data_IF_208074180707
#
_entry.id   IF_208074180707
#
_cell.length_a   1.000
_cell.length_b   1.000
_cell.length_c   1.000
_cell.angle_alpha   90.00
_cell.angle_beta   90.00
_cell.angle_gamma   90.00
#
_symmetry.space_group_name_H-M   'P 1'
#
loop_
_entity.id
_entity.type
_entity.pdbx_description
1 polymer ?
#
# COMPACT_ATOMS: atom_id res chain seq x y z
N UNK A 1 -14.79 -13.97 21.55
CA UNK A 1 -13.69 -13.48 21.28
C UNK A 1 -12.25 -14.25 20.38
N UNK A 2 -12.15 -13.88 19.52
CA UNK A 2 -10.67 -14.72 18.89
C UNK A 2 -9.81 -13.57 18.45
N UNK A 3 -8.73 -13.65 19.12
CA UNK A 3 -7.81 -12.93 18.87
C UNK A 3 -6.13 -13.27 17.80
N UNK A 4 -6.38 -12.85 16.99
CA UNK A 4 -4.98 -13.04 15.67
C UNK A 4 -4.89 -14.33 15.33
N UNK A 5 -6.06 -14.67 14.75
CA UNK A 5 -6.61 -16.45 14.73
C UNK A 5 -5.19 -17.11 13.60
N UNK A 6 -4.34 -16.20 12.70
CA UNK A 6 -3.69 -16.85 11.44
C UNK A 6 -2.57 -16.26 11.21
N UNK A 7 -2.51 -15.33 11.86
CA UNK A 7 -1.15 -14.45 12.53
C UNK A 7 0.40 -15.45 12.10
N UNK A 8 0.77 -16.17 12.29
CA UNK A 8 1.75 -17.03 12.66
C UNK A 8 1.76 -18.48 11.56
N UNK A 9 0.76 -18.44 10.21
CA UNK A 9 0.77 -20.17 10.06
C UNK A 9 0.88 -19.56 8.29
N UNK A 10 2.07 -20.87 7.72
CA UNK A 10 1.87 -20.66 6.55
C UNK A 10 0.27 -20.87 5.46
N UNK A 11 0.59 -20.39 4.07
CA UNK A 11 -0.68 -20.17 3.41
C UNK A 11 -1.73 -21.55 3.66
N UNK A 12 -0.61 -22.61 3.45
CA UNK A 12 -1.64 -23.75 3.59
C UNK A 12 -2.91 -23.67 5.00
N UNK A 13 -1.57 -23.95 6.08
CA UNK A 13 -2.37 -23.97 7.59
C UNK A 13 -3.19 -22.62 7.14
N UNK A 14 -3.55 -21.26 6.81
CA UNK A 14 -4.26 -20.46 7.13
C UNK A 14 -5.60 -21.00 6.19
N UNK A 15 -5.27 -21.92 4.87
CA UNK A 15 -6.61 -21.69 4.50
C UNK A 15 -7.05 -22.76 5.56
N UNK A 16 -6.84 -24.26 6.03
CA UNK A 16 -7.46 -24.87 6.97
C UNK A 16 -8.14 -24.09 8.64
N UNK A 17 -7.19 -22.93 9.04
CA UNK A 17 -7.73 -22.45 9.82
C UNK A 17 -8.91 -21.52 9.82
N UNK A 18 -9.12 -20.99 8.53
CA UNK A 18 -10.49 -20.25 7.99
C UNK A 18 -11.09 -21.18 7.93
N UNK A 19 -11.12 -22.24 7.32
CA UNK A 19 -12.05 -22.65 6.86
C UNK A 19 -12.86 -23.75 8.13
N UNK A 20 -12.04 -24.24 9.44
CA UNK A 20 -12.40 -24.50 10.42
C UNK A 20 -13.13 -23.21 11.07
N UNK A 21 -12.66 -22.43 11.16
CA UNK A 21 -13.09 -20.97 12.24
C UNK A 21 -14.73 -20.53 11.07
N UNK A 22 -14.89 -20.63 9.96
CA UNK A 22 -16.28 -20.83 9.12
C UNK A 22 -16.97 -21.89 9.52
N UNK A 23 -16.86 -23.17 9.86
CA UNK A 23 -17.47 -23.80 10.32
C UNK A 23 -17.76 -23.44 11.35
N UNK A 24 -17.04 -23.59 12.31
CA UNK A 24 -17.66 -23.21 13.69
C UNK A 24 -18.41 -22.12 14.02
N UNK A 25 -17.89 -20.89 13.64
CA UNK A 25 -18.70 -19.47 13.61
C UNK A 25 -20.31 -19.96 13.10
N UNK A 26 -20.38 -20.38 11.80
CA UNK A 26 -21.76 -21.06 11.41
C UNK A 26 -22.69 -21.58 12.71
N UNK A 27 -21.96 -22.92 12.99
CA UNK A 27 -22.60 -23.61 13.68
C UNK A 27 -23.41 -22.65 15.17
N UNK A 28 -22.28 -21.99 15.27
CA UNK A 28 -22.75 -21.31 16.99
C UNK A 28 -23.48 -20.20 16.45
N UNK A 29 -23.58 -19.75 15.45
CA UNK A 29 -24.58 -18.57 14.97
C UNK A 29 -26.12 -19.23 14.48
N UNK A 30 -26.11 -20.70 13.70
CA UNK A 30 -27.06 -21.30 13.49
C UNK A 30 -27.89 -21.67 14.98
N UNK A 31 -27.05 -21.71 15.98
CA UNK A 31 -27.37 -22.78 17.46
C UNK A 31 -27.57 -21.73 18.23
N UNK A 32 -27.66 -19.96 18.37
CA UNK A 32 -28.40 -19.34 19.20
C UNK A 32 -28.07 -18.07 18.25
N UNK A 33 -29.44 -17.46 18.03
CA UNK A 33 -29.50 -15.79 17.39
C UNK A 33 -28.96 -15.33 18.18
N UNK A 34 -28.77 -14.88 19.91
CA UNK A 34 -28.25 -13.86 20.50
C UNK A 34 -26.20 -13.95 20.41
N UNK A 35 -25.45 -15.51 19.40
CA UNK A 35 -24.61 -15.34 19.56
C UNK A 35 -23.13 -13.76 18.87
N UNK A 36 -22.53 -13.52 19.64
CA UNK A 36 -21.94 -11.83 19.30
C UNK A 36 -20.13 -12.84 19.38
N UNK A 37 -19.47 -12.48 18.06
CA UNK A 37 -18.18 -12.68 18.07
C UNK A 37 -17.43 -11.17 17.81
N UNK A 38 -16.60 -11.37 18.65
CA UNK A 38 -15.73 -10.26 18.23
C UNK A 38 -13.88 -11.03 18.06
N UNK A 39 -13.64 -10.34 16.69
CA UNK A 39 -12.34 -11.12 16.16
C UNK A 39 -11.65 -9.53 16.17
N UNK A 40 -10.33 -9.89 16.57
CA UNK A 40 -8.79 -8.76 16.31
C UNK A 40 -8.25 -9.73 15.32
N UNK A 41 -7.36 -8.79 14.32
CA UNK A 41 -6.48 -9.07 13.59
C UNK A 41 -5.38 -7.65 13.43
N UNK A 42 -3.73 -8.07 13.60
CA UNK A 42 -3.42 -6.95 13.17
C UNK A 42 -3.01 -7.63 11.23
N UNK A 43 -3.57 -8.60 11.21
CA UNK A 43 -3.03 -9.01 9.21
C UNK A 43 -4.32 -7.95 8.76
N UNK A 44 -3.95 -7.43 7.44
CA UNK A 44 -4.76 -6.86 6.48
C UNK A 44 -5.46 -7.92 5.81
N UNK A 45 -4.85 -8.93 5.13
CA UNK A 45 -5.30 -10.04 4.85
C UNK A 45 -6.00 -10.87 5.47
N UNK A 46 -5.60 -11.34 6.64
CA UNK A 46 -6.70 -11.61 7.68
C UNK A 46 -8.03 -11.04 8.09
N UNK A 47 -7.71 -9.60 7.99
CA UNK A 47 -9.07 -9.06 8.07
C UNK A 47 -9.27 -9.08 6.94
N UNK A 48 -9.66 -8.72 5.57
CA UNK A 48 -10.58 -9.01 4.56
C UNK A 48 -11.15 -11.09 4.18
N UNK A 49 -10.32 -11.64 4.89
CA UNK A 49 -10.70 -13.08 4.47
C UNK A 49 -11.45 -13.38 5.65
N UNK A 50 -11.23 -12.69 6.92
CA UNK A 50 -12.52 -13.27 7.83
C UNK A 50 -14.01 -12.40 7.63
N UNK A 51 -13.39 -10.89 7.14
CA UNK A 51 -15.11 -10.05 6.59
C UNK A 51 -15.68 -10.90 5.15
N UNK A 52 -14.95 -11.18 4.41
CA UNK A 52 -15.34 -12.61 3.22
C UNK A 52 -16.37 -13.66 3.77
N UNK A 53 -15.39 -14.16 4.89
CA UNK A 53 -15.68 -15.40 5.94
C UNK A 53 -17.23 -15.13 6.51
N UNK A 54 -17.39 -13.97 7.09
CA UNK A 54 -18.43 -13.37 8.08
C UNK A 54 -20.07 -13.22 7.13
N UNK A 55 -19.43 -12.22 5.52
CA UNK A 55 -20.58 -11.88 4.97
C UNK A 55 -20.91 -13.78 4.32
N UNK A 56 -20.21 -14.42 4.22
CA UNK A 56 -21.29 -15.84 3.65
C UNK A 56 -21.51 -16.46 4.86
N UNK A 57 -21.26 -16.79 5.80
CA UNK A 57 -22.39 -17.13 7.22
C UNK A 57 -23.25 -15.96 7.08
N UNK A 58 -23.60 -15.00 7.43
CA UNK A 58 -24.68 -14.47 7.20
C UNK A 58 -25.44 -14.13 6.17
N UNK A 59 -24.81 -14.38 4.74
CA UNK A 59 -25.52 -14.36 3.62
C UNK A 59 -26.58 -16.03 3.72
N UNK A 60 -25.34 -16.95 3.87
CA UNK A 60 -26.30 -18.71 4.29
C UNK A 60 -27.23 -18.56 5.41
N UNK A 61 -27.14 -17.66 6.34
CA UNK A 61 -28.33 -17.56 7.93
C UNK A 61 -29.11 -16.91 7.05
N UNK A 62 -29.06 -15.61 6.64
CA UNK A 62 -30.71 -14.47 5.97
C UNK A 62 -30.99 -14.68 4.94
N UNK A 63 -30.35 -15.36 4.20
CA UNK A 63 -30.62 -15.65 2.69
C UNK A 63 -30.86 -14.39 1.55
N UNK A 64 -29.68 -13.63 2.47
CA UNK A 64 -29.68 -12.13 1.85
C UNK A 64 -28.28 -12.43 0.77
N UNK A 65 -28.18 -11.25 0.02
CA UNK A 65 -26.76 -11.22 -0.73
C UNK A 65 -25.78 -10.50 0.28
N UNK A 66 -24.75 -10.82 0.03
CA UNK A 66 -23.58 -10.35 0.97
C UNK A 66 -23.53 -9.16 1.21
N UNK A 67 -23.69 -8.33 -0.07
CA UNK A 67 -23.63 -6.35 0.36
C UNK A 67 -24.76 -6.43 1.05
N UNK A 68 -25.83 -7.14 1.43
CA UNK A 68 -27.07 -6.13 2.03
C UNK A 68 -26.98 -7.19 3.48
N UNK A 69 -25.79 -7.75 3.98
CA UNK A 69 -25.54 -8.21 5.12
C UNK A 69 -24.55 -7.16 5.80
N UNK A 70 -23.93 -6.73 5.31
CA UNK A 70 -22.69 -6.66 5.60
C UNK A 70 -22.72 -5.58 6.62
N UNK A 71 -23.06 -4.24 5.98
CA UNK A 71 -24.32 -3.27 7.34
C UNK A 71 -25.20 -3.35 8.09
N UNK A 72 -25.58 -4.42 8.10
CA UNK A 72 -26.58 -5.04 9.06
C UNK A 72 -26.35 -5.82 10.09
N UNK A 73 -25.59 -7.12 9.79
CA UNK A 73 -25.54 -8.01 10.37
C UNK A 73 -23.76 -8.02 11.52
N UNK A 74 -22.85 -7.14 10.88
CA UNK A 74 -21.61 -6.99 11.52
C UNK A 74 -21.06 -5.68 10.83
N UNK A 75 -20.12 -5.15 11.80
CA UNK A 75 -19.45 -4.03 11.79
C UNK A 75 -17.81 -4.27 11.82
N UNK A 76 -17.23 -3.92 10.80
CA UNK A 76 -15.37 -3.74 10.64
C UNK A 76 -15.29 -2.51 11.27
N UNK A 77 -14.01 -2.62 12.33
CA UNK A 77 -13.82 -1.15 13.10
C UNK A 77 -12.40 -1.22 13.08
N UNK A 78 -11.56 -0.51 13.20
CA UNK A 78 -10.53 -0.14 12.98
C UNK A 78 -9.83 0.37 14.55
N UNK A 79 -8.87 0.14 14.84
CA UNK A 79 -8.69 0.41 16.21
C UNK A 79 -7.44 1.22 16.29
N UNK A 80 -7.06 2.88 16.62
CA UNK A 80 -6.17 3.56 16.42
C UNK A 80 -6.06 3.76 17.97
N UNK A 81 -4.62 4.23 18.07
CA UNK A 81 -4.34 4.70 19.43
C UNK A 81 -4.82 4.87 20.54
N UNK A 82 -6.06 5.65 20.03
CA UNK A 82 -6.89 6.03 21.35
C UNK A 82 -8.51 5.89 21.08
N UNK A 83 -8.95 5.45 19.55
CA UNK A 83 -9.74 5.39 19.07
C UNK A 83 -10.48 3.97 18.42
N UNK A 84 -12.29 3.83 18.55
CA UNK A 84 -12.29 2.61 17.45
C UNK A 84 -13.17 3.71 16.25
N UNK A 85 -12.63 3.34 15.22
CA UNK A 85 -13.51 3.75 14.17
C UNK A 85 -13.98 2.91 12.96
N UNK A 86 -14.85 3.56 12.70
CA UNK A 86 -15.90 2.32 11.60
C UNK A 86 -14.50 2.24 10.36
N UNK A 87 -14.27 0.89 10.21
CA UNK A 87 -13.29 0.33 8.98
C UNK A 87 -14.81 0.86 7.80
N UNK A 88 -13.95 1.67 6.65
CA UNK A 88 -14.56 1.73 5.62
C UNK A 88 -13.84 0.47 4.46
N UNK A 89 -14.65 -0.48 3.92
CA UNK A 89 -14.18 -1.18 3.13
C UNK A 89 -13.93 -0.73 1.79
N UNK A 90 -14.04 0.38 1.49
CA UNK A 90 -13.62 0.87 0.42
C UNK A 90 -12.30 1.63 0.24
N UNK A 91 -11.74 1.26 1.56
CA UNK A 91 -10.23 1.71 1.87
C UNK A 91 -9.20 0.73 0.75
N UNK A 92 -8.82 1.56 0.15
CA UNK A 92 -7.95 1.39 -0.89
C UNK A 92 -7.10 0.01 -0.54
N UNK A 93 -6.66 -0.80 -1.31
CA UNK A 93 -5.50 -2.00 -0.98
C UNK A 93 -3.93 -0.90 -0.79
N UNK A 94 -3.55 -1.56 0.02
CA UNK A 94 -2.39 -0.88 0.69
C UNK A 94 -1.35 0.03 -0.67
N UNK A 95 -1.21 -0.65 -1.75
CA UNK A 95 -0.53 -0.14 -2.56
C UNK A 95 -1.01 1.56 -3.08
N UNK A 96 -2.37 1.53 -3.04
CA UNK A 96 -3.12 2.42 -3.27
C UNK A 96 -3.04 3.69 -2.29
N UNK A 97 -3.03 3.21 -0.95
CA UNK A 97 -3.15 4.31 0.10
C UNK A 97 -1.60 4.84 0.04
N UNK A 98 -0.68 3.90 -0.09
CA UNK A 98 0.95 4.83 0.06
C UNK A 98 1.01 5.65 -1.48
N UNK A 99 0.56 5.25 -2.73
CA UNK A 99 0.33 6.08 -3.76
C UNK A 99 -0.26 7.14 -3.42
N UNK A 100 -1.05 7.54 -2.82
CA UNK A 100 -1.98 8.46 -2.54
C UNK A 100 -1.30 9.32 -1.42
N UNK A 101 -0.55 8.93 -0.74
CA UNK A 101 0.49 9.31 0.39
C UNK A 101 1.42 10.41 -0.45
N UNK A 102 2.29 9.65 -1.39
CA UNK A 102 2.98 9.81 -2.06
C UNK A 102 2.55 11.06 -2.81
N UNK A 103 1.53 10.90 -3.11
CA UNK A 103 0.57 12.25 -4.28
C UNK A 103 0.33 13.77 -3.14
N UNK A 104 0.13 13.64 -2.06
CA UNK A 104 -0.27 14.19 -1.29
C UNK A 104 0.62 15.03 -0.89
N UNK A 105 1.79 14.41 -0.70
CA UNK A 105 3.09 14.79 -0.15
C UNK A 105 3.71 15.61 -0.98
N UNK A 106 3.87 14.84 -2.53
CA UNK A 106 4.31 15.53 -3.78
C UNK A 106 3.56 16.94 -3.87
N UNK A 107 2.00 16.98 -3.82
CA UNK A 107 1.34 18.18 -4.21
C UNK A 107 1.32 19.21 -2.85
N UNK A 108 1.06 18.69 -1.68
CA UNK A 108 0.90 20.11 -0.42
C UNK A 108 2.58 19.90 0.07
N UNK A 109 3.05 18.71 0.34
CA UNK A 109 4.55 18.53 1.44
C UNK A 109 3.82 18.66 2.53
N UNK A 110 2.72 17.67 3.35
CA UNK A 110 2.36 17.33 4.23
C UNK A 110 3.79 17.09 5.01
N UNK A 111 3.74 17.63 6.72
CA UNK A 111 4.77 17.10 7.42
C UNK A 111 4.79 15.60 8.32
N UNK A 112 3.26 15.15 8.16
CA UNK A 112 2.48 13.51 8.44
C UNK A 112 4.18 12.80 8.38
N UNK A 113 3.92 12.57 7.13
CA UNK A 113 5.39 11.47 6.69
C UNK A 113 6.22 12.12 6.25
N UNK A 114 7.03 13.04 6.78
CA UNK A 114 8.29 13.87 6.38
C UNK A 114 9.41 12.73 6.73
N UNK A 115 9.37 11.87 7.63
CA UNK A 115 10.48 10.60 8.38
C UNK A 115 10.09 9.47 7.14
N UNK A 116 9.10 8.83 7.05
CA UNK A 116 8.81 7.95 6.45
C UNK A 116 8.20 7.76 4.67
N UNK A 117 8.14 8.68 4.34
CA UNK A 117 8.10 8.99 3.00
C UNK A 117 9.14 8.54 2.08
N UNK A 118 10.62 8.52 2.36
CA UNK A 118 11.23 7.79 1.58
C UNK A 118 11.30 6.19 1.24
N UNK A 119 10.61 5.18 2.81
CA UNK A 119 10.07 3.87 2.79
C UNK A 119 9.29 3.80 1.50
N UNK A 120 7.95 4.76 2.21
CA UNK A 120 7.03 4.45 1.17
C UNK A 120 7.17 5.12 -0.48
N UNK A 121 7.89 6.05 -0.54
CA UNK A 121 8.32 6.14 -2.07
C UNK A 121 8.61 4.87 -2.92
N UNK A 122 9.74 3.88 -1.96
CA UNK A 122 10.12 2.82 -2.26
C UNK A 122 9.51 1.97 -2.42
N UNK A 123 8.42 1.22 -1.21
CA UNK A 123 7.59 0.21 -1.84
C UNK A 123 6.48 0.75 -2.69
N UNK A 124 6.30 1.67 -2.98
CA UNK A 124 5.15 2.22 -4.11
C UNK A 124 6.06 1.57 -5.53
N UNK A 125 7.44 2.11 -5.73
CA UNK A 125 8.02 1.92 -6.82
C UNK A 125 8.72 0.36 -6.61
N UNK A 126 8.71 -0.52 -5.86
CA UNK A 126 8.85 -1.58 -5.72
C UNK A 126 7.91 -2.86 -5.89
N UNK A 127 6.47 -1.98 -5.60
CA UNK A 127 5.15 -2.89 -5.91
C UNK A 127 5.19 -2.45 -7.85
N UNK A 128 5.00 -1.00 -8.06
CA UNK A 128 4.89 -1.42 -9.22
C UNK A 128 6.16 -2.06 -9.77
N UNK A 129 6.84 -1.90 -9.84
CA UNK A 129 7.81 -3.23 -10.59
C UNK A 129 7.69 -4.23 -10.68
N UNK A 130 7.65 -4.58 -9.65
CA UNK A 130 7.05 -6.07 -9.48
C UNK A 130 6.33 -6.58 -10.11
N UNK A 131 4.95 -6.08 -10.03
CA UNK A 131 3.47 -5.89 -10.98
C UNK A 131 3.79 -5.56 -12.12
N UNK A 132 4.24 -4.57 -12.77
CA UNK A 132 4.41 -4.12 -13.95
C UNK A 132 5.35 -5.14 -15.13
N UNK A 133 6.59 -5.10 -14.45
CA UNK A 133 7.84 -5.23 -15.36
C UNK A 133 8.51 -6.76 -14.83
N UNK A 134 7.50 -7.15 -13.90
CA UNK A 134 8.57 -8.48 -12.83
C UNK A 134 9.77 -7.93 -12.51
N UNK A 135 10.35 -6.91 -12.60
CA UNK A 135 11.55 -6.14 -11.88
C UNK A 135 11.79 -5.56 -10.64
N UNK A 136 12.78 -5.76 -10.03
CA UNK A 136 12.89 -5.06 -8.76
C UNK A 136 13.78 -3.61 -8.82
N UNK A 137 13.43 -2.67 -8.04
CA UNK A 137 13.73 -1.72 -8.51
C UNK A 137 15.27 -1.61 -8.44
N UNK A 138 16.38 -2.16 -8.20
CA UNK A 138 17.65 -2.10 -8.54
C UNK A 138 17.79 -2.61 -10.21
N UNK A 139 16.81 -3.62 -10.74
CA UNK A 139 16.96 -3.60 -12.47
C UNK A 139 15.90 -2.75 -12.92
N UNK A 140 15.13 -2.38 -12.22
CA UNK A 140 14.21 -1.08 -12.80
C UNK A 140 15.38 0.44 -13.08
N UNK A 141 16.01 0.33 -12.27
CA UNK A 141 16.98 1.42 -12.35
C UNK A 141 18.13 1.37 -13.61
N UNK A 142 18.46 0.27 -13.99
CA UNK A 142 19.66 -0.28 -14.88
C UNK A 142 18.82 -0.53 -16.56
N UNK A 143 17.51 -0.82 -16.07
CA UNK A 143 16.90 -0.80 -17.44
C UNK A 143 16.84 -0.20 -18.62
N UNK A 144 17.72 -0.78 -19.98
CA UNK A 144 17.56 0.50 -21.19
C UNK A 144 16.73 0.93 -21.61
N UNK A 145 15.54 -0.07 -21.47
CA UNK A 145 14.43 0.04 -22.53
C UNK A 145 13.17 1.36 -21.72
N UNK A 146 13.49 1.28 -20.28
CA UNK A 146 12.89 1.92 -19.20
C UNK A 146 13.34 3.47 -19.49
N UNK A 147 14.93 3.43 -19.19
CA UNK A 147 15.64 4.36 -19.16
C UNK A 147 15.59 5.21 -20.92
N UNK A 148 15.63 4.40 -22.07
CA UNK A 148 14.84 4.74 -23.08
C UNK A 148 13.54 5.67 -23.62
N UNK A 149 12.63 4.90 -22.98
CA UNK A 149 11.42 5.88 -22.88
C UNK A 149 11.39 7.44 -22.19
N UNK A 150 12.74 7.59 -21.75
CA UNK A 150 12.66 9.17 -21.48
C UNK A 150 13.48 10.05 -22.23
N UNK A 151 13.27 11.11 -22.70
CA UNK A 151 13.76 12.16 -23.38
C UNK A 151 15.40 11.91 -23.44
N UNK A 152 16.34 12.32 -24.30
CA UNK A 152 17.76 12.15 -23.70
C UNK A 152 18.41 13.09 -22.19
N UNK A 153 17.38 13.94 -22.16
CA UNK A 153 17.96 15.01 -21.21
C UNK A 153 17.81 14.78 -19.93
N UNK A 154 16.71 13.74 -19.95
CA UNK A 154 16.49 13.57 -18.49
C UNK A 154 16.58 11.94 -18.27
N UNK A 155 17.25 11.31 -19.10
CA UNK A 155 18.08 10.11 -18.37
C UNK A 155 18.94 10.32 -17.90
N UNK A 156 19.76 11.12 -17.72
CA UNK A 156 20.90 11.65 -16.54
C UNK A 156 20.03 11.53 -15.54
N UNK A 157 19.21 12.56 -15.17
CA UNK A 157 18.80 13.29 -14.29
C UNK A 157 17.91 11.80 -13.38
N UNK A 158 16.96 10.73 -14.27
CA UNK A 158 16.55 9.75 -13.76
C UNK A 158 17.45 8.58 -13.66
N UNK A 159 18.57 8.42 -14.02
CA UNK A 159 19.86 7.50 -13.78
C UNK A 159 20.28 8.22 -11.82
N UNK A 160 20.81 9.23 -11.96
CA UNK A 160 21.07 9.64 -10.71
C UNK A 160 19.82 9.82 -9.42
N UNK A 161 18.71 9.71 -9.97
CA UNK A 161 17.71 9.86 -9.10
C UNK A 161 17.30 8.49 -8.47
N UNK A 162 17.28 7.37 -9.73
CA UNK A 162 17.22 6.16 -9.13
C UNK A 162 18.08 5.32 -8.28
N UNK A 163 19.67 6.26 -8.64
CA UNK A 163 21.00 5.52 -8.25
C UNK A 163 20.63 6.17 -6.16
N UNK A 164 20.07 7.03 -5.97
CA UNK A 164 19.79 7.97 -4.87
C UNK A 164 18.95 6.68 -4.16
N UNK A 165 18.14 6.34 -4.91
CA UNK A 165 16.88 5.65 -4.12
C UNK A 165 17.11 4.30 -3.76
N UNK A 166 17.81 3.46 -4.79
CA UNK A 166 18.31 2.21 -4.50
C UNK A 166 19.89 2.19 -4.15
N UNK A 167 20.84 3.14 -3.94
CA UNK A 167 21.89 2.68 -3.20
C UNK A 167 21.69 2.84 -1.36
N UNK A 168 21.03 3.62 -0.74
CA UNK A 168 20.66 3.78 -0.18
C UNK A 168 20.02 2.76 0.79
N UNK A 169 19.67 1.56 0.05
CA UNK A 169 18.93 0.04 0.14
C UNK A 169 20.07 -0.83 0.28
N UNK A 170 20.71 -0.98 -0.48
CA UNK A 170 21.91 -2.12 -0.90
C UNK A 170 22.88 -2.20 -0.25
N UNK A 171 23.28 -1.00 0.11
CA UNK A 171 24.63 -0.91 0.75
C UNK A 171 24.67 -1.18 2.28
N UNK A 172 23.29 -1.58 2.59
CA UNK A 172 23.36 -1.81 4.36
C UNK A 172 22.78 -3.11 4.51
N UNK A 173 22.47 -4.22 3.96
CA UNK A 173 21.99 -5.05 4.54
C UNK A 173 23.10 -6.16 4.79
N UNK A 174 24.21 -6.12 4.08
CA UNK A 174 25.14 -7.06 4.53
C UNK A 174 26.58 -6.45 5.67
N UNK A 175 25.97 -5.08 5.42
CA UNK A 175 27.21 -4.35 6.50
C UNK A 175 26.62 -3.90 7.96
N UNK A 176 25.58 -4.25 7.91
CA UNK A 176 24.49 -3.34 9.00
C UNK A 176 24.39 -4.40 10.16
N UNK A 177 25.01 -5.70 10.24
CA UNK A 177 25.15 -6.67 11.89
C UNK A 177 26.18 -6.05 12.24
N UNK A 178 26.87 -4.96 12.09
CA UNK A 178 27.78 -4.04 13.14
C UNK A 178 27.78 -2.81 13.60
N UNK A 179 27.04 -2.14 13.14
CA UNK A 179 26.90 -0.91 13.49
C UNK A 179 25.74 -0.01 13.37
N UNK A 180 25.98 0.30 15.16
CA UNK A 180 24.53 0.90 16.11
C UNK A 180 23.90 1.88 15.52
N UNK A 181 24.17 2.80 14.71
CA UNK A 181 23.76 3.70 13.67
C UNK A 181 23.10 3.90 12.76
N UNK A 182 21.60 3.85 12.88
CA UNK A 182 20.89 3.49 11.95
C UNK A 182 20.41 5.08 11.40
N UNK A 183 21.70 5.73 10.67
CA UNK A 183 21.12 6.85 9.99
C UNK A 183 20.35 6.49 8.76
N UNK A 184 19.04 6.66 8.83
CA UNK A 184 18.76 6.84 7.16
C UNK A 184 19.10 8.10 6.92
N UNK A 185 19.59 8.07 5.54
CA UNK A 185 20.13 9.19 4.69
C UNK A 185 19.31 9.75 4.15
N UNK A 186 17.73 9.61 4.29
CA UNK A 186 16.44 10.45 3.78
C UNK A 186 16.41 11.06 4.84
N UNK A 187 16.82 11.15 5.99
CA UNK A 187 16.51 11.97 7.04
C UNK A 187 17.43 13.41 7.10
N UNK A 188 18.58 13.28 6.38
CA UNK A 188 19.48 14.43 6.08
C UNK A 188 19.14 15.24 4.66
N UNK A 189 18.21 14.67 3.81
CA UNK A 189 17.30 15.36 2.67
C UNK A 189 16.54 16.18 3.18
N UNK A 190 16.45 17.81 2.77
CA UNK A 190 15.52 18.41 2.78
C UNK A 190 14.11 18.30 2.37
N UNK A 191 13.06 18.70 3.15
CA UNK A 191 11.89 18.44 2.36
C UNK A 191 11.49 18.72 1.03
N UNK A 192 11.88 19.59 0.71
CA UNK A 192 11.73 20.24 -0.56
C UNK A 192 12.47 19.19 -1.81
N UNK A 193 13.60 18.83 -1.60
CA UNK A 193 14.31 17.20 -2.35
C UNK A 193 13.00 16.15 -1.94
N UNK A 194 12.93 15.82 -1.15
CA UNK A 194 11.87 14.72 -0.75
C UNK A 194 10.42 14.92 -1.77
N UNK A 195 10.03 16.18 -1.46
CA UNK A 195 8.84 16.43 -2.40
C UNK A 195 9.30 16.56 -3.61
N UNK A 196 10.19 17.65 -4.21
CA UNK A 196 10.17 16.67 -5.94
C UNK A 196 10.70 15.57 -6.21
N UNK A 197 11.59 14.45 -5.38
CA UNK A 197 11.82 13.25 -4.96
C UNK A 197 10.27 12.39 -5.40
N UNK A 198 8.91 12.97 -5.00
CA UNK A 198 7.84 12.26 -4.79
C UNK A 198 7.13 12.44 -6.32
N UNK A 199 7.12 13.81 -6.49
CA UNK A 199 7.24 14.43 -8.22
C UNK A 199 7.31 13.57 -8.73
N UNK A 200 8.87 13.78 -8.90
CA UNK A 200 9.13 12.43 -10.38
C UNK A 200 9.10 10.85 -10.18
N UNK A 201 8.43 10.28 -9.00
CA UNK A 201 8.21 9.01 -9.24
C UNK A 201 6.63 9.12 -9.72
N UNK A 202 5.97 10.03 -9.18
CA UNK A 202 4.92 9.71 -9.96
C UNK A 202 4.79 10.41 -11.27
N UNK A 203 5.96 11.33 -11.90
CA UNK A 203 5.92 11.46 -13.05
C UNK A 203 6.23 10.47 -13.97
N UNK A 204 7.51 9.67 -13.30
CA UNK A 204 8.23 8.16 -13.85
C UNK A 204 6.74 7.36 -13.92
N UNK A 205 5.74 7.04 -13.30
CA UNK A 205 4.67 5.77 -13.23
C UNK A 205 3.94 6.48 -14.00
N UNK A 206 3.32 7.18 -13.81
CA UNK A 206 2.66 7.89 -14.83
C UNK A 206 2.88 8.28 -16.20
N UNK A 207 4.30 8.03 -16.47
CA UNK A 207 5.08 7.94 -17.81
C UNK A 207 4.95 6.76 -18.66
N UNK A 208 5.06 5.64 -17.46
CA UNK A 208 5.39 4.12 -18.09
C UNK A 208 3.74 3.68 -18.28
N UNK A 209 2.86 3.70 -17.15
CA UNK A 209 1.38 3.56 -17.17
C UNK A 209 0.22 4.30 -16.69
N UNK A 210 -0.21 5.55 -17.97
CA UNK A 210 -1.02 6.30 -17.22
C UNK A 210 -2.61 5.62 -16.67
N UNK A 211 -2.77 4.76 -17.29
CA UNK A 211 -4.15 3.91 -17.02
C UNK A 211 -4.01 3.34 -15.44
N UNK A 212 -2.80 2.85 -14.84
CA UNK A 212 -2.37 2.65 -13.62
C UNK A 212 -2.97 3.87 -12.67
N UNK A 213 -2.07 4.56 -13.21
CA UNK A 213 -2.01 5.67 -11.69
C UNK A 213 -3.45 6.73 -11.98
N UNK A 214 -4.05 6.78 -13.04
CA UNK A 214 -5.23 7.17 -13.00
C UNK A 214 -6.39 6.50 -12.11
N UNK A 215 -6.24 4.72 -12.26
CA UNK A 215 -6.83 4.41 -11.81
C UNK A 215 -6.83 3.89 -10.36
N UNK A 216 -5.68 4.47 -9.90
CA UNK A 216 -5.70 4.46 -7.96
C UNK A 216 -5.41 5.96 -8.01
N UNK A 217 -5.44 6.79 -8.50
CA UNK A 217 -5.58 8.04 -8.04
C UNK A 217 -7.22 8.97 -8.66
N UNK A 218 -8.21 8.22 -8.65
CA UNK A 218 -9.54 7.97 -9.07
C UNK A 218 -10.55 9.14 -8.56
N UNK A 219 -10.07 9.30 -6.93
CA UNK A 219 -10.29 9.92 -5.88
C UNK A 219 -10.07 11.11 -5.73
N UNK A 220 -8.88 11.23 -6.56
CA UNK A 220 -8.02 12.78 -6.24
C UNK A 220 -8.37 13.61 -7.05
N UNK A 221 -8.98 14.77 -7.61
CA UNK A 221 -9.58 15.87 -8.15
C UNK A 221 -8.64 16.35 -8.97
N UNK A 222 -8.25 16.36 -10.58
CA UNK A 222 -7.27 16.71 -11.39
C UNK A 222 -5.93 16.05 -11.19
N UNK A 223 -5.79 15.01 -10.21
CA UNK A 223 -4.58 14.37 -10.63
C UNK A 223 -3.58 14.20 -11.86
N UNK A 224 -4.80 13.49 -12.93
CA UNK A 224 -3.91 13.70 -14.55
C UNK A 224 -3.27 15.22 -14.51
N UNK A 225 -4.05 16.15 -14.07
CA UNK A 225 -3.21 17.34 -14.99
C UNK A 225 -2.48 17.75 -14.06
N UNK A 226 -2.63 17.40 -13.09
CA UNK A 226 -1.48 18.12 -11.74
C UNK A 226 -0.30 17.40 -12.00
N UNK A 227 -0.05 16.25 -12.31
CA UNK A 227 0.79 15.19 -12.62
C UNK A 227 1.40 15.62 -13.71
N UNK A 228 0.74 16.30 -14.89
CA UNK A 228 1.38 16.58 -16.31
C UNK A 228 1.99 17.63 -15.95
N UNK A 229 1.74 18.56 -15.05
CA UNK A 229 2.49 19.99 -14.68
C UNK A 229 3.35 20.02 -14.54
N UNK A 230 3.78 19.09 -13.39
CA UNK A 230 5.57 18.54 -12.81
C UNK A 230 5.97 17.89 -14.07
N UNK A 231 5.54 17.54 -15.12
CA UNK A 231 6.44 16.83 -16.15
C UNK A 231 7.13 17.95 -16.69
N UNK A 232 6.01 19.52 -16.98
CA UNK A 232 6.48 20.47 -17.96
C UNK A 232 7.67 21.03 -16.94
N UNK A 233 7.55 21.11 -16.01
CA UNK A 233 8.27 21.89 -14.73
C UNK A 233 9.58 21.20 -14.31
N UNK A 234 9.43 19.71 -14.57
CA UNK A 234 11.17 19.06 -14.53
C UNK A 234 11.72 19.52 -15.51
N UNK A 235 11.26 19.64 -16.55
CA UNK A 235 12.40 19.87 -18.16
C UNK A 235 12.55 21.55 -18.29
N UNK A 236 12.49 22.16 -17.32
CA UNK A 236 12.89 24.01 -17.69
C UNK A 236 14.56 23.67 -16.08
N UNK A 237 14.78 22.63 -15.25
CA UNK A 237 15.58 22.49 -14.89
C UNK A 237 16.73 21.68 -15.39
#
# INVERSE_FOLDING_TARGET
MIDDPVSSFDMENRIGILSYLKYKLGQYSKGNDNSKFIIFTHDLQTFYDIEHLIAEICSSIHGKSESAVRHKYFKLLELSDKNIKDFNLNNKNEYTKLLEIVYDFANCGSSDYLHSIGNIMRKVLEAFGTFVYKKGISQLSTDSEIIASFPISERQYFKNFMYRLVLNTDSHLEEKVQTTNDLNFFDFITKEEKQRTAKLILVLLYKLNPLHINAHLKNKDSSEEIIKSWLVDLKEI
#
